data_IF_469173415396
#
_entry.id   IF_469173415396
#
_cell.length_a   1.000
_cell.length_b   1.000
_cell.length_c   1.000
_cell.angle_alpha   90.00
_cell.angle_beta   90.00
_cell.angle_gamma   90.00
#
_symmetry.space_group_name_H-M   'P 1'
#
loop_
_entity.id
_entity.type
_entity.pdbx_description
1 polymer ?
#
# COMPACT_ATOMS: atom_id res chain seq x y z
N UNK A 1 -14.56 -32.67 3.82
CA UNK A 1 -14.38 -32.19 4.58
C UNK A 1 -16.17 -31.82 4.67
N UNK A 2 -17.37 -32.04 5.25
CA UNK A 2 -18.22 -31.49 5.46
C UNK A 2 -18.63 -30.71 6.10
N UNK A 3 -19.84 -30.14 6.08
CA UNK A 3 -20.51 -28.25 6.81
C UNK A 3 -20.70 -29.36 8.33
N UNK A 4 -19.69 -28.08 9.41
CA UNK A 4 -20.04 -28.37 10.37
C UNK A 4 -18.93 -29.45 11.37
N UNK A 5 -18.09 -30.24 9.77
CA UNK A 5 -16.43 -30.81 10.40
C UNK A 5 -15.85 -29.83 10.97
N UNK A 6 -14.88 -30.52 12.30
CA UNK A 6 -13.58 -29.88 12.22
C UNK A 6 -12.57 -29.63 11.36
N UNK A 7 -12.34 -29.10 11.00
CA UNK A 7 -11.35 -28.71 9.61
C UNK A 7 -10.13 -28.14 10.61
N UNK A 8 -8.83 -29.00 10.28
CA UNK A 8 -7.43 -27.99 10.56
C UNK A 8 -7.41 -27.74 9.23
N UNK A 9 -6.74 -26.36 9.79
CA UNK A 9 -5.97 -25.06 8.96
C UNK A 9 -5.08 -25.84 8.39
N UNK A 10 -4.71 -25.78 6.65
CA UNK A 10 -3.69 -26.54 6.06
C UNK A 10 -2.67 -26.02 6.69
N UNK A 11 -2.16 -24.63 6.89
CA UNK A 11 -0.98 -23.71 7.21
C UNK A 11 -0.40 -24.13 8.84
N UNK A 12 -1.17 -24.42 9.68
CA UNK A 12 -1.11 -24.06 10.93
C UNK A 12 -0.06 -24.83 11.37
N UNK A 13 0.42 -26.14 10.74
CA UNK A 13 1.51 -26.79 11.11
C UNK A 13 2.48 -25.92 11.09
N UNK A 14 3.24 -25.50 9.49
CA UNK A 14 4.18 -25.06 9.65
C UNK A 14 4.38 -23.27 10.50
N UNK A 15 3.28 -22.52 10.63
CA UNK A 15 3.36 -21.83 11.59
C UNK A 15 3.66 -21.91 13.02
N UNK A 16 3.24 -23.25 13.51
CA UNK A 16 3.50 -23.08 14.82
C UNK A 16 4.83 -23.84 15.18
N UNK A 17 5.28 -24.80 14.10
CA UNK A 17 6.31 -25.16 14.14
C UNK A 17 7.49 -24.06 13.86
N UNK A 18 7.29 -22.64 13.46
CA UNK A 18 8.39 -21.90 12.76
C UNK A 18 8.61 -21.78 11.78
N UNK A 19 7.91 -22.74 10.72
CA UNK A 19 8.33 -23.18 9.19
C UNK A 19 7.82 -22.42 8.35
N UNK A 20 6.72 -21.63 8.91
CA UNK A 20 6.24 -20.85 7.97
C UNK A 20 6.86 -19.21 7.59
N UNK A 21 7.10 -19.22 6.33
CA UNK A 21 7.71 -18.16 5.66
C UNK A 21 6.59 -16.93 5.26
N UNK A 22 7.20 -15.42 5.79
CA UNK A 22 6.61 -14.83 5.30
C UNK A 22 7.21 -13.53 4.34
N UNK A 23 6.66 -12.53 3.17
CA UNK A 23 7.47 -11.96 2.36
C UNK A 23 8.49 -11.47 3.06
N UNK A 24 8.82 -10.84 4.22
CA UNK A 24 9.97 -10.48 5.16
C UNK A 24 11.17 -11.30 5.12
N UNK A 25 10.77 -12.94 5.10
CA UNK A 25 11.58 -13.68 5.06
C UNK A 25 12.43 -14.57 3.77
N UNK A 26 11.77 -13.59 2.50
CA UNK A 26 12.02 -14.42 1.27
C UNK A 26 13.32 -13.15 0.75
N UNK A 27 14.44 -13.71 0.25
CA UNK A 27 15.42 -13.74 -0.49
C UNK A 27 15.87 -14.19 -1.54
N UNK A 28 16.13 -13.29 -2.55
CA UNK A 28 16.20 -13.93 -3.53
C UNK A 28 17.66 -13.07 -4.46
N UNK A 29 18.73 -13.78 -5.01
CA UNK A 29 20.21 -13.55 -5.60
C UNK A 29 20.06 -12.05 -6.22
N UNK A 30 20.77 -11.19 -5.93
CA UNK A 30 20.03 -9.93 -6.46
C UNK A 30 19.62 -8.51 -6.28
N UNK A 31 18.29 -9.12 -5.06
CA UNK A 31 17.12 -8.65 -4.90
C UNK A 31 17.45 -7.35 -3.95
N UNK A 32 16.83 -6.30 -4.73
CA UNK A 32 17.15 -4.92 -4.36
C UNK A 32 15.92 -5.00 -3.10
N UNK A 33 16.30 -3.52 -1.99
CA UNK A 33 15.10 -2.99 -0.76
C UNK A 33 14.71 -1.80 -1.75
N UNK A 34 13.36 -1.79 -1.48
CA UNK A 34 12.30 -0.69 -1.69
C UNK A 34 11.47 0.00 -0.93
N UNK A 35 11.63 0.99 -0.92
CA UNK A 35 10.85 1.84 0.29
C UNK A 35 10.61 3.44 -0.46
N UNK A 36 9.21 3.85 -0.36
CA UNK A 36 8.93 5.08 -0.41
C UNK A 36 9.12 5.72 0.29
N UNK A 37 9.54 7.12 -0.11
CA UNK A 37 9.97 8.66 0.55
C UNK A 37 8.36 9.00 0.66
N UNK A 38 7.91 9.65 1.80
CA UNK A 38 6.64 9.80 1.99
C UNK A 38 6.60 11.80 2.54
N UNK A 39 5.23 11.85 2.08
CA UNK A 39 5.14 13.36 2.54
C UNK A 39 5.00 13.74 4.23
N UNK A 40 5.44 14.84 4.71
CA UNK A 40 5.82 15.60 5.81
C UNK A 40 4.24 16.23 6.29
N UNK A 41 3.92 16.39 5.23
CA UNK A 41 2.09 17.23 5.18
C UNK A 41 1.01 16.87 5.26
N UNK A 42 0.58 16.93 5.54
CA UNK A 42 -1.15 16.34 5.55
C UNK A 42 -1.76 16.72 4.32
N UNK A 43 -1.71 18.15 3.70
CA UNK A 43 -1.70 18.34 2.61
C UNK A 43 -1.30 19.88 2.15
N UNK A 44 -0.39 19.42 1.25
CA UNK A 44 0.52 20.10 0.43
C UNK A 44 0.83 20.27 -0.81
N UNK A 45 1.30 21.29 -2.00
CA UNK A 45 1.24 21.33 -3.12
C UNK A 45 2.65 20.40 -3.29
N UNK A 46 2.92 19.54 -4.11
CA UNK A 46 4.49 19.37 -4.40
C UNK A 46 4.94 19.91 -5.48
N UNK A 47 5.80 20.70 -5.40
CA UNK A 47 6.50 21.77 -6.08
C UNK A 47 7.53 21.38 -6.64
N UNK A 48 8.77 20.66 -6.14
CA UNK A 48 9.86 20.05 -6.47
C UNK A 48 10.13 19.24 -5.97
N UNK A 49 10.64 17.67 -6.67
CA UNK A 49 11.75 16.56 -5.76
C UNK A 49 13.14 16.73 -6.73
N UNK A 50 14.02 17.21 -5.83
CA UNK A 50 15.07 16.82 -5.62
C UNK A 50 15.84 15.85 -5.32
N UNK A 51 16.29 14.71 -6.15
CA UNK A 51 16.94 13.20 -6.38
C UNK A 51 17.99 12.98 -6.86
N UNK A 52 18.80 14.09 -7.24
CA UNK A 52 19.97 13.81 -7.77
C UNK A 52 21.17 13.59 -6.50
N UNK A 53 21.27 13.81 -5.44
CA UNK A 53 21.84 13.71 -4.49
C UNK A 53 22.30 11.87 -3.61
N UNK A 54 20.57 11.52 -3.81
CA UNK A 54 20.35 10.01 -3.32
C UNK A 54 20.89 9.17 -4.32
N UNK A 55 20.40 9.75 -5.66
CA UNK A 55 20.98 8.84 -7.04
C UNK A 55 22.23 8.71 -7.28
N UNK A 56 23.16 9.24 -6.51
CA UNK A 56 24.65 9.21 -6.95
C UNK A 56 25.39 8.55 -5.17
N UNK A 57 24.56 8.05 -4.34
CA UNK A 57 25.39 7.38 -3.60
C UNK A 57 25.16 5.63 -4.11
N UNK A 58 26.84 5.00 -3.62
CA UNK A 58 26.62 3.95 -3.87
C UNK A 58 25.65 2.84 -3.40
N UNK A 59 25.35 2.14 -4.29
CA UNK A 59 24.64 1.06 -4.10
C UNK A 59 22.83 1.47 -4.10
N UNK A 60 22.51 2.67 -4.49
CA UNK A 60 21.43 3.36 -4.99
C UNK A 60 21.31 2.75 -6.61
N UNK A 61 20.15 2.42 -6.74
CA UNK A 61 19.48 1.98 -8.15
C UNK A 61 19.07 2.59 -8.85
N UNK A 62 18.05 3.61 -7.92
CA UNK A 62 17.06 4.39 -8.31
C UNK A 62 16.44 5.07 -7.55
N UNK A 63 15.58 6.39 -7.71
CA UNK A 63 14.88 7.10 -7.39
C UNK A 63 13.63 7.16 -8.42
N UNK A 64 12.43 6.61 -7.88
CA UNK A 64 11.16 6.76 -9.04
C UNK A 64 10.37 7.57 -8.30
N UNK A 65 9.62 8.10 -9.52
CA UNK A 65 8.48 9.18 -9.22
C UNK A 65 6.88 8.89 -9.84
N UNK A 66 6.26 9.53 -9.85
CA UNK A 66 5.38 9.41 -10.31
C UNK A 66 4.92 9.13 -11.85
N UNK A 67 5.95 9.70 -12.48
CA UNK A 67 6.38 10.10 -13.87
C UNK A 67 6.93 8.57 -14.54
N UNK A 68 7.77 8.06 -13.76
CA UNK A 68 8.13 6.72 -14.03
C UNK A 68 7.54 5.58 -13.98
N UNK A 69 5.82 5.84 -13.34
CA UNK A 69 4.94 4.65 -13.46
C UNK A 69 4.61 4.23 -15.26
N UNK A 70 4.58 3.47 -15.59
CA UNK A 70 4.37 3.41 -17.04
C UNK A 70 2.56 3.13 -17.53
N UNK A 71 1.92 2.99 -16.59
CA UNK A 71 0.71 2.68 -16.90
C UNK A 71 -0.27 4.16 -15.92
N UNK A 72 -0.93 3.45 -15.51
CA UNK A 72 -2.54 4.18 -15.06
C UNK A 72 -1.71 4.94 -12.86
N UNK A 73 -1.70 5.92 -12.44
CA UNK A 73 -1.14 6.46 -11.66
C UNK A 73 -2.08 6.53 -10.28
N UNK A 74 -3.79 6.26 -10.54
CA UNK A 74 -4.78 6.13 -9.70
C UNK A 74 -4.90 4.83 -9.83
N UNK A 75 -5.10 4.81 -8.49
CA UNK A 75 -5.26 3.56 -7.35
C UNK A 75 -6.65 3.69 -6.79
N UNK A 76 -7.69 2.10 -6.40
CA UNK A 76 -8.29 2.66 -5.50
C UNK A 76 -9.57 1.78 -5.71
N UNK A 77 -10.22 1.06 -4.68
CA UNK A 77 -11.13 0.01 -3.97
C UNK A 77 -12.01 0.47 -4.76
N UNK A 78 -13.03 1.45 -4.24
CA UNK A 78 -14.13 2.02 -4.21
C UNK A 78 -14.13 2.82 -5.47
N UNK A 79 -13.19 3.69 -5.78
CA UNK A 79 -12.91 4.71 -6.42
C UNK A 79 -11.54 4.78 -7.07
N UNK A 80 -11.62 5.21 -8.10
CA UNK A 80 -9.70 5.05 -8.74
C UNK A 80 -9.05 6.27 -8.63
N UNK A 81 -9.48 7.08 -7.27
CA UNK A 81 -9.29 8.40 -7.14
C UNK A 81 -7.37 9.03 -6.42
N UNK A 82 -7.01 7.50 -5.72
CA UNK A 82 -5.95 7.70 -5.33
C UNK A 82 -4.89 7.98 -5.97
N UNK A 83 -3.73 8.80 -6.30
CA UNK A 83 -2.41 8.58 -6.41
C UNK A 83 -1.98 7.33 -5.90
N UNK A 84 -0.95 6.91 -6.84
CA UNK A 84 0.17 5.39 -6.18
C UNK A 84 1.39 6.26 -5.57
N UNK A 85 2.17 7.76 -6.22
CA UNK A 85 2.60 8.44 -6.05
C UNK A 85 2.45 9.65 -6.28
N UNK A 86 2.61 10.83 -5.57
CA UNK A 86 2.02 12.23 -5.73
C UNK A 86 3.05 12.89 -6.85
N UNK A 87 2.75 13.25 -8.12
CA UNK A 87 3.05 14.25 -8.81
C UNK A 87 3.32 15.43 -8.65
N UNK A 88 4.61 15.93 -9.14
CA UNK A 88 4.94 17.34 -9.40
C UNK A 88 3.57 18.33 -9.68
N UNK A 89 3.76 19.51 -8.61
CA UNK A 89 2.19 20.27 -9.32
C UNK A 89 1.20 19.74 -8.43
N UNK A 90 0.48 18.50 -7.91
CA UNK A 90 -0.19 17.72 -7.40
C UNK A 90 -0.41 18.17 -6.47
N UNK A 91 -1.47 17.32 -5.12
CA UNK A 91 -1.58 17.92 -3.50
C UNK A 91 -1.68 16.42 -3.17
N UNK A 92 -1.15 16.65 -1.86
CA UNK A 92 -1.15 15.48 -1.09
C UNK A 92 -2.51 15.13 -0.14
N UNK A 93 -2.88 14.03 0.11
CA UNK A 93 -3.96 13.84 0.67
C UNK A 93 -4.35 13.57 2.09
N UNK A 94 -3.03 13.17 2.30
CA UNK A 94 -2.58 12.34 3.96
C UNK A 94 -1.26 13.09 4.18
N UNK A 95 -1.34 12.46 5.63
CA UNK A 95 0.25 12.98 6.29
C UNK A 95 0.77 11.05 5.80
N UNK A 96 2.15 11.19 5.01
CA UNK A 96 2.76 10.15 4.56
C UNK A 96 2.16 9.47 3.29
N UNK A 97 1.27 10.42 2.21
CA UNK A 97 1.56 10.30 0.99
C UNK A 97 2.66 9.94 0.39
N UNK A 98 2.89 8.77 -0.64
CA UNK A 98 4.22 8.58 -1.12
C UNK A 98 4.16 9.68 -2.37
N UNK A 99 5.57 9.99 -2.16
CA UNK A 99 6.16 11.10 -3.48
C UNK A 99 7.25 10.29 -4.37
N UNK A 100 7.91 9.34 -4.12
CA UNK A 100 8.54 8.92 -4.80
C UNK A 100 9.25 7.16 -4.13
N UNK A 101 9.83 6.73 -5.12
CA UNK A 101 10.16 5.07 -4.58
C UNK A 101 11.70 5.22 -4.88
N UNK A 102 12.39 4.91 -3.47
CA UNK A 102 14.15 4.63 -3.70
C UNK A 102 14.15 2.94 -3.72
N UNK A 103 14.74 2.78 -4.47
CA UNK A 103 15.79 1.04 -4.34
C UNK A 103 16.86 1.45 -4.09
N UNK A 104 17.79 0.35 -3.92
CA UNK A 104 18.70 0.33 -3.47
C UNK A 104 19.29 -1.24 -2.87
N UNK A 105 20.64 -1.81 -2.90
CA UNK A 105 21.36 -3.26 -3.06
C UNK A 105 21.11 -3.54 -1.52
N UNK A 106 21.23 -2.47 -0.56
CA UNK A 106 21.25 -2.36 1.23
C UNK A 106 20.41 -1.77 1.60
N UNK A 107 19.51 -2.33 2.46
CA UNK A 107 18.32 -1.70 3.91
C UNK A 107 19.33 -0.34 4.16
N UNK A 108 21.21 -0.33 4.59
CA UNK A 108 21.62 1.05 4.53
C UNK A 108 21.31 2.23 3.78
N UNK A 109 21.95 1.97 2.26
CA UNK A 109 22.40 2.50 1.43
C UNK A 109 20.30 3.07 1.23
N UNK A 110 19.34 2.42 1.24
CA UNK A 110 18.06 2.70 1.11
C UNK A 110 17.62 3.97 2.08
N UNK A 111 17.89 3.86 3.28
CA UNK A 111 17.91 4.56 4.18
C UNK A 111 18.19 5.95 4.28
N UNK A 112 20.02 5.90 3.92
CA UNK A 112 20.93 7.00 3.59
C UNK A 112 20.25 7.63 2.15
N UNK A 113 19.85 6.87 1.20
CA UNK A 113 19.50 7.66 -0.06
C UNK A 113 18.01 8.30 0.56
N UNK A 114 17.10 7.58 0.93
CA UNK A 114 15.74 8.62 1.57
C UNK A 114 15.76 10.03 2.08
N UNK A 115 16.69 9.68 2.95
CA UNK A 115 17.37 11.15 3.80
C UNK A 115 17.95 12.21 2.99
N UNK A 116 18.09 11.48 1.87
CA UNK A 116 18.76 12.75 1.30
C UNK A 116 18.10 13.21 -0.44
N UNK A 117 17.14 12.69 -0.22
CA UNK A 117 15.82 13.22 -1.17
C UNK A 117 15.19 14.52 -0.51
N UNK A 118 15.12 15.68 -0.80
CA UNK A 118 14.72 16.85 -0.84
C UNK A 118 13.53 16.90 -1.48
N UNK A 119 12.32 17.25 -0.95
CA UNK A 119 11.58 17.49 -1.28
C UNK A 119 11.09 19.43 -1.05
N UNK A 120 10.35 19.92 -1.87
CA UNK A 120 9.73 21.23 -2.18
C UNK A 120 8.22 21.50 -1.94
N UNK A 121 7.61 21.68 -0.72
CA UNK A 121 5.72 22.27 -0.64
C UNK A 121 6.00 23.62 -0.94
N UNK A 122 4.59 23.56 -0.95
CA UNK A 122 3.46 24.48 -0.89
C UNK A 122 2.43 23.84 0.42
N UNK A 123 2.13 24.27 1.73
CA UNK A 123 1.93 23.90 2.36
C UNK A 123 0.58 24.24 2.62
N UNK A 124 -0.50 23.80 2.55
CA UNK A 124 -2.22 24.00 2.37
C UNK A 124 -2.75 23.46 3.72
N UNK A 125 -3.78 24.40 3.82
CA UNK A 125 -4.96 24.16 5.02
C UNK A 125 -5.50 22.67 4.97
N UNK A 126 -4.93 21.80 5.87
CA UNK A 126 -5.82 20.17 5.74
C UNK A 126 -6.99 20.35 6.64
N UNK A 127 -7.20 19.32 6.12
CA UNK A 127 -9.37 18.87 6.86
C UNK A 127 -9.18 17.54 7.56
N UNK A 128 -9.08 17.83 8.60
CA UNK A 128 -9.09 16.91 9.58
C UNK A 128 -10.36 15.81 10.39
N UNK A 129 -11.19 16.70 9.91
CA UNK A 129 -12.64 16.28 10.74
C UNK A 129 -13.55 16.26 9.67
N UNK A 130 -14.56 14.91 9.73
CA UNK A 130 -15.41 14.31 8.48
C UNK A 130 -16.41 15.29 8.47
N UNK A 131 -17.09 16.31 9.91
CA UNK A 131 -17.94 17.14 9.98
C UNK A 131 -17.36 18.54 8.93
N UNK A 132 -16.28 18.61 9.13
CA UNK A 132 -15.61 19.88 8.62
C UNK A 132 -15.90 19.98 7.37
N UNK A 133 -15.56 18.31 6.87
CA UNK A 133 -15.51 17.77 5.36
C UNK A 133 -16.35 17.76 4.15
N UNK A 134 -17.44 17.54 5.17
CA UNK A 134 -18.80 17.48 4.53
C UNK A 134 -19.65 18.98 4.47
N UNK A 135 -19.03 19.87 4.43
CA UNK A 135 -19.23 21.16 4.69
C UNK A 135 -19.04 21.58 2.82
N UNK A 136 -19.99 22.53 2.58
CA UNK A 136 -19.42 22.87 1.13
C UNK A 136 -18.82 24.16 1.07
N UNK A 137 -18.24 24.57 1.98
CA UNK A 137 -17.08 25.63 1.92
C UNK A 137 -15.44 24.98 2.24
N UNK A 138 -15.13 23.60 2.45
CA UNK A 138 -14.57 22.68 2.92
C UNK A 138 -13.65 22.23 2.18
N UNK A 139 -12.28 22.52 1.92
CA UNK A 139 -11.22 22.29 1.14
C UNK A 139 -11.21 20.58 0.22
N UNK A 140 -11.68 20.52 -1.13
CA UNK A 140 -11.56 19.22 -1.58
C UNK A 140 -10.25 18.37 -0.99
N UNK A 141 -10.30 17.37 -0.74
CA UNK A 141 -9.53 16.19 -0.25
C UNK A 141 -9.32 15.48 -2.05
N UNK A 142 -10.36 15.24 -2.91
CA UNK A 142 -10.37 14.57 -4.17
C UNK A 142 -10.90 15.06 -4.73
N UNK A 143 -10.65 15.26 -6.56
CA UNK A 143 -11.45 15.77 -7.31
C UNK A 143 -12.89 15.68 -7.44
N UNK A 144 -13.17 14.35 -6.56
CA UNK A 144 -14.25 13.82 -6.73
C UNK A 144 -15.70 14.85 -5.62
N UNK A 145 -14.70 15.15 -4.89
CA UNK A 145 -14.85 15.50 -3.54
C UNK A 145 -14.87 14.87 -2.66
N UNK A 146 -15.24 15.10 -0.94
CA UNK A 146 -14.71 14.89 0.12
C UNK A 146 -16.17 13.57 0.51
N UNK A 147 -17.34 13.20 0.02
CA UNK A 147 -17.58 12.10 0.27
C UNK A 147 -17.56 10.97 -0.62
N UNK A 148 -16.76 10.02 -0.29
CA UNK A 148 -16.45 8.62 -0.88
C UNK A 148 -17.77 7.91 -1.19
N UNK A 149 -18.66 7.60 -0.21
CA UNK A 149 -19.97 6.76 -0.58
C UNK A 149 -20.73 7.16 0.15
N UNK A 150 -22.60 7.16 0.18
CA UNK A 150 -23.18 6.95 1.25
C UNK A 150 -24.20 5.77 0.67
N UNK A 151 -24.66 4.86 1.71
CA UNK A 151 -25.46 3.82 2.15
C UNK A 151 -26.90 4.24 2.61
N UNK A 152 -27.88 3.83 1.86
CA UNK A 152 -29.06 4.01 2.42
C UNK A 152 -29.61 2.45 2.82
N UNK A 153 -30.04 2.14 3.88
CA UNK A 153 -30.63 1.29 4.47
C UNK A 153 -31.61 1.63 5.21
N UNK A 154 -33.48 0.97 4.54
CA UNK A 154 -34.72 1.72 5.50
C UNK A 154 -35.28 -0.02 5.60
N UNK A 155 -35.86 -0.04 7.02
CA UNK A 155 -36.67 -0.92 7.21
C UNK A 155 -37.63 -0.42 8.34
N UNK A 156 -39.52 -0.64 7.17
CA UNK A 156 -40.36 -0.27 7.95
C UNK A 156 -40.37 1.35 8.01
N UNK A 157 -41.34 2.06 8.84
CA UNK A 157 -41.02 4.20 9.14
C UNK A 157 -40.18 4.00 10.55
N UNK A 158 -39.08 4.40 10.16
CA UNK A 158 -38.38 4.38 11.50
C UNK A 158 -38.36 6.00 12.49
N UNK A 159 -39.38 6.71 11.16
CA UNK A 159 -39.60 8.09 11.94
C UNK A 159 -40.50 8.25 12.54
N UNK A 160 -41.66 7.36 12.43
CA UNK A 160 -42.84 7.03 13.32
C UNK A 160 -42.47 5.93 14.27
N UNK A 161 -41.83 4.97 14.07
CA UNK A 161 -41.23 4.68 15.45
C UNK A 161 -41.03 5.72 16.21
N UNK A 162 -40.11 6.23 15.99
CA UNK A 162 -39.34 7.29 16.77
C UNK A 162 -39.98 8.66 17.56
N UNK A 163 -41.31 8.36 16.74
CA UNK A 163 -42.58 9.60 17.40
C UNK A 163 -43.26 8.90 18.21
N UNK A 164 -43.55 7.90 18.12
CA UNK A 164 -44.53 6.74 18.58
C UNK A 164 -43.52 5.94 20.25
N UNK A 165 -42.46 6.31 19.94
CA UNK A 165 -41.85 5.77 21.36
C UNK A 165 -41.68 6.54 22.65
N UNK A 166 -42.21 5.27 23.92
CA UNK A 166 -42.14 6.16 25.22
C UNK A 166 -40.90 7.12 25.70
N UNK A 167 -39.99 6.42 25.24
CA UNK A 167 -38.50 7.07 25.25
C UNK A 167 -37.35 6.98 23.97
N UNK A 168 -36.87 7.96 23.87
CA UNK A 168 -35.91 8.56 23.31
C UNK A 168 -34.89 8.78 23.28
N UNK A 169 -33.60 8.06 23.71
CA UNK A 169 -31.95 8.18 23.99
C UNK A 169 -31.05 8.61 22.80
N UNK A 170 -30.74 10.16 22.73
CA UNK A 170 -29.85 10.03 21.97
C UNK A 170 -28.55 10.27 22.58
N UNK A 171 -27.32 9.60 22.01
CA UNK A 171 -25.89 9.47 22.47
C UNK A 171 -25.06 10.13 21.05
N UNK A 172 -23.96 10.57 21.53
CA UNK A 172 -22.79 10.99 20.58
C UNK A 172 -21.74 9.81 21.29
N UNK A 173 -21.19 9.10 20.07
CA UNK A 173 -19.88 8.15 20.24
C UNK A 173 -18.76 8.79 19.07
N UNK A 174 -17.53 8.34 20.09
CA UNK A 174 -16.49 8.93 19.22
C UNK A 174 -15.17 8.18 19.63
N UNK A 175 -14.73 7.57 18.55
CA UNK A 175 -13.92 5.97 18.37
C UNK A 175 -12.63 6.79 18.14
N UNK A 176 -11.12 6.48 18.81
CA UNK A 176 -10.08 7.15 18.51
C UNK A 176 -9.17 6.53 17.02
N UNK A 177 -8.73 7.38 16.60
CA UNK A 177 -7.83 6.65 15.30
C UNK A 177 -6.97 5.77 16.54
N UNK A 178 -7.33 3.87 15.52
CA UNK A 178 -6.37 3.21 15.94
C UNK A 178 -5.44 2.17 14.79
N UNK A 179 -4.11 2.50 15.16
CA UNK A 179 -3.19 1.46 14.07
C UNK A 179 -3.96 -0.29 14.71
N UNK A 180 -4.05 -1.35 13.71
CA UNK A 180 -4.05 -2.40 14.22
C UNK A 180 -3.10 -3.11 14.22
N UNK A 181 -1.82 -2.54 14.50
CA UNK A 181 -0.48 -3.09 15.16
C UNK A 181 -0.63 -4.94 14.44
N UNK A 182 -0.50 -5.33 13.08
CA UNK A 182 -0.56 -6.63 12.56
C UNK A 182 0.80 -6.77 13.01
N UNK A 183 1.02 -8.08 13.97
CA UNK A 183 2.30 -8.91 13.70
C UNK A 183 3.21 -9.45 12.87
N UNK A 184 2.59 -9.08 11.65
CA UNK A 184 3.29 -9.45 10.50
C UNK A 184 3.53 -8.16 9.51
N UNK A 185 4.88 -7.87 9.51
CA UNK A 185 5.23 -6.20 9.17
C UNK A 185 4.17 -6.63 7.75
N UNK A 186 3.79 -5.19 6.90
CA UNK A 186 3.69 -4.89 5.36
C UNK A 186 4.69 -4.93 4.84
N UNK A 187 4.56 -5.83 3.62
CA UNK A 187 5.71 -6.22 2.70
C UNK A 187 5.69 -6.87 1.22
N UNK A 188 6.28 -6.90 0.75
CA UNK A 188 5.80 -7.22 -0.77
C UNK A 188 7.08 -7.78 -1.19
N UNK A 189 7.26 -8.85 -2.01
CA UNK A 189 8.79 -9.16 -2.76
C UNK A 189 7.89 -9.26 -4.54
N UNK A 190 8.59 -8.93 -5.05
CA UNK A 190 8.28 -8.79 -6.44
C UNK A 190 9.35 -9.15 -7.34
N UNK A 191 9.22 -10.68 -8.57
CA UNK A 191 9.94 -10.94 -9.44
C UNK A 191 9.40 -11.44 -10.62
N UNK A 192 10.36 -11.19 -11.85
CA UNK A 192 9.88 -11.28 -12.77
C UNK A 192 9.87 -12.68 -13.36
N UNK A 193 8.91 -13.87 -13.61
CA UNK A 193 8.96 -15.44 -14.11
C UNK A 193 9.22 -15.18 -15.87
N UNK A 194 8.66 -16.60 -15.75
CA UNK A 194 9.05 -16.45 -17.56
C UNK A 194 7.61 -16.23 -17.86
N UNK A 195 6.21 -15.88 -17.25
CA UNK A 195 4.93 -15.83 -18.07
C UNK A 195 4.47 -13.95 -17.43
N UNK A 196 5.35 -13.73 -16.64
CA UNK A 196 5.17 -12.43 -16.25
C UNK A 196 5.80 -11.85 -14.82
N UNK A 197 4.83 -11.39 -13.96
CA UNK A 197 5.40 -11.01 -12.85
C UNK A 197 4.94 -11.40 -11.79
N UNK A 198 5.78 -12.40 -10.43
CA UNK A 198 4.97 -12.83 -9.25
C UNK A 198 5.30 -11.56 -8.56
N UNK A 199 4.31 -11.47 -7.27
CA UNK A 199 4.15 -10.97 -6.62
C UNK A 199 3.75 -11.68 -5.55
N UNK A 200 4.58 -11.52 -4.06
CA UNK A 200 4.13 -12.09 -3.03
C UNK A 200 4.10 -11.30 -1.64
N UNK A 201 2.67 -10.79 -1.25
CA UNK A 201 2.92 -9.87 -0.44
C UNK A 201 1.45 -10.34 0.76
N UNK A 202 1.50 -9.27 1.73
CA UNK A 202 0.65 -9.69 2.60
C UNK A 202 -0.79 -9.26 2.81
N UNK A 203 -0.88 -8.45 1.37
CA UNK A 203 -2.39 -8.31 1.56
C UNK A 203 -3.49 -9.32 1.69
N UNK A 204 -4.84 -8.52 1.68
CA UNK A 204 -6.01 -9.89 1.73
C UNK A 204 -6.61 -9.72 0.52
N UNK A 205 -6.30 -8.99 -0.66
CA UNK A 205 -6.84 -8.99 -2.32
C UNK A 205 -6.36 -9.17 -3.07
N UNK A 206 -5.65 -10.34 -3.37
CA UNK A 206 -4.95 -11.02 -4.05
C UNK A 206 -4.82 -10.50 -5.73
N UNK A 207 -6.51 -10.43 -6.00
CA UNK A 207 -7.17 -10.39 -7.17
C UNK A 207 -6.86 -8.99 -7.29
N UNK A 208 -7.23 -7.78 -6.31
CA UNK A 208 -7.26 -6.75 -6.69
C UNK A 208 -5.83 -5.70 -6.53
N UNK A 209 -5.13 -6.81 -5.67
CA UNK A 209 -3.59 -5.77 -6.18
C UNK A 209 -3.10 -6.48 -7.81
N UNK A 210 -3.15 -7.61 -8.05
CA UNK A 210 -3.12 -8.05 -9.53
C UNK A 210 -3.44 -7.26 -10.82
N UNK A 211 -5.14 -6.95 -10.07
CA UNK A 211 -5.62 -5.27 -10.99
C UNK A 211 -5.24 -3.98 -11.17
N UNK A 212 -4.84 -3.47 -9.83
CA UNK A 212 -4.12 -2.43 -9.27
C UNK A 212 -2.62 -2.40 -9.78
N UNK A 213 -2.15 -3.37 -10.09
CA UNK A 213 -0.35 -3.53 -10.42
C UNK A 213 -0.71 -3.72 -11.62
N UNK A 214 -1.28 -4.40 -12.91
CA UNK A 214 -1.80 -4.28 -14.27
C UNK A 214 -1.66 -2.92 -14.94
N UNK A 215 -2.81 -1.92 -13.77
CA UNK A 215 -3.12 -1.05 -14.19
C UNK A 215 -1.35 -0.10 -14.28
N UNK A 216 -0.99 0.17 -13.06
CA UNK A 216 -0.23 1.18 -13.05
C UNK A 216 1.55 0.31 -13.64
N UNK A 217 1.63 -0.90 -14.49
CA UNK A 217 2.72 -1.53 -14.54
C UNK A 217 2.48 -1.21 -16.36
N UNK A 218 0.95 -1.12 -16.97
CA UNK A 218 0.17 -1.12 -18.05
C UNK A 218 0.59 -2.49 -18.38
N UNK A 219 0.56 -3.96 -17.67
CA UNK A 219 0.89 -4.88 -18.32
C UNK A 219 -0.38 -5.60 -18.24
N UNK A 220 -0.61 -6.74 -19.31
CA UNK A 220 -2.06 -7.44 -19.24
C UNK A 220 -1.98 -8.03 -17.49
N UNK A 221 -3.44 -8.14 -17.17
CA UNK A 221 -3.38 -8.53 -15.55
C UNK A 221 -3.32 -10.20 -15.84
N UNK A 222 -3.13 -10.84 -16.78
CA UNK A 222 -2.40 -12.65 -16.58
C UNK A 222 -1.64 -13.11 -16.64
N UNK A 223 -0.69 -11.27 -16.78
CA UNK A 223 1.00 -11.49 -16.61
C UNK A 223 1.20 -10.88 -15.07
N UNK A 224 0.42 -10.68 -14.33
CA UNK A 224 0.55 -10.48 -12.63
C UNK A 224 -0.02 -11.88 -12.13
N UNK A 225 0.94 -11.94 -11.21
CA UNK A 225 0.71 -13.57 -10.11
C UNK A 225 0.78 -13.25 -9.08
N UNK A 226 -0.20 -12.46 -8.67
CA UNK A 226 0.02 -12.09 -6.98
C UNK A 226 -0.19 -12.87 -5.93
N UNK A 227 0.52 -13.65 -5.60
CA UNK A 227 0.46 -14.83 -4.05
C UNK A 227 0.29 -14.25 -2.93
N UNK A 228 -0.72 -14.54 -2.03
CA UNK A 228 -0.88 -14.40 -1.09
C UNK A 228 0.37 -15.47 0.28
N UNK A 229 1.71 -14.50 0.48
CA UNK A 229 2.22 -15.60 1.50
C UNK A 229 2.19 -16.48 2.20
N UNK A 230 1.27 -15.51 3.00
CA UNK A 230 0.33 -16.26 4.00
C UNK A 230 -0.27 -18.15 3.83
N UNK A 231 -0.60 -18.06 2.22
CA UNK A 231 -0.95 -19.25 2.04
C UNK A 231 -0.38 -19.74 0.90
N UNK A 232 0.85 -19.71 0.61
CA UNK A 232 2.03 -20.73 0.13
C UNK A 232 2.14 -22.06 0.53
N UNK A 233 1.11 -22.74 -0.44
CA UNK A 233 1.94 -24.16 -0.29
C UNK A 233 2.63 -23.84 -1.92
N UNK A 234 4.03 -23.65 -0.82
CA UNK A 234 5.46 -23.98 -2.14
C UNK A 234 4.86 -25.17 -2.83
N UNK A 235 4.28 -25.40 -4.19
CA UNK A 235 3.75 -26.22 -4.50
C UNK A 235 5.40 -26.84 -5.24
N UNK A 236 5.89 -27.56 -4.80
CA UNK A 236 7.09 -28.60 -5.53
C UNK A 236 7.04 -29.05 -6.68
N UNK A 237 7.21 -28.08 -7.48
CA UNK A 237 7.09 -28.27 -9.17
C UNK A 237 8.51 -28.54 -9.13
N UNK A 238 9.41 -29.79 -8.69
CA UNK A 238 10.87 -29.76 -8.93
C UNK A 238 11.40 -29.58 -8.30
N UNK A 239 12.02 -30.15 -7.12
CA UNK A 239 13.09 -29.98 -6.24
C UNK A 239 14.09 -27.93 -6.41
N UNK A 240 13.74 -27.69 -5.20
CA UNK A 240 14.65 -26.46 -5.01
C UNK A 240 15.67 -27.04 -4.16
N UNK A 241 16.47 -27.68 -4.89
CA UNK A 241 18.05 -27.62 -4.64
C UNK A 241 18.55 -26.90 -5.16
N UNK A 242 18.86 -25.66 -3.98
CA UNK A 242 19.73 -24.40 -3.66
C UNK A 242 20.38 -23.84 -5.27
N UNK A 243 19.21 -24.21 -6.34
CA UNK A 243 20.00 -23.08 -7.67
C UNK A 243 18.71 -22.37 -7.94
N UNK A 244 19.39 -20.81 -7.67
CA UNK A 244 18.55 -19.62 -7.95
C UNK A 244 17.97 -20.08 -9.07
N UNK A 245 17.10 -19.80 -9.75
CA UNK A 245 16.23 -19.91 -10.77
C UNK A 245 17.06 -19.35 -12.21
N UNK A 246 17.29 -20.05 -12.93
CA UNK A 246 17.85 -19.96 -14.11
C UNK A 246 16.58 -19.47 -15.26
N UNK A 247 16.83 -17.74 -15.24
CA UNK A 247 15.64 -17.08 -15.71
C UNK A 247 15.41 -15.95 -14.98
N UNK A 248 15.57 -15.10 -14.18
CA UNK A 248 15.12 -13.79 -13.60
C UNK A 248 16.31 -13.13 -14.80
N UNK A 249 15.30 -12.74 -16.05
CA UNK A 249 15.43 -11.69 -17.53
C UNK A 249 14.84 -10.72 -16.26
N UNK A 250 15.51 -9.38 -16.51
CA UNK A 250 15.57 -8.04 -16.06
C UNK A 250 14.12 -8.04 -16.66
N UNK A 251 13.11 -7.47 -16.10
CA UNK A 251 12.86 -6.53 -17.30
C UNK A 251 13.49 -4.84 -16.64
N UNK A 252 13.28 -4.62 -17.69
CA UNK A 252 14.29 -3.55 -18.67
C UNK A 252 15.35 -2.97 -18.14
N UNK A 253 15.02 -2.49 -16.32
CA UNK A 253 15.79 -2.02 -15.62
C UNK A 253 15.76 -2.83 -14.00
N UNK A 254 16.68 -3.79 -13.90
CA UNK A 254 17.25 -4.39 -12.15
C UNK A 254 16.78 -5.72 -11.78
N UNK A 255 17.13 -5.57 -10.73
CA UNK A 255 16.97 -6.99 -10.26
C UNK A 255 15.43 -7.07 -9.52
N UNK A 256 15.02 -8.62 -8.83
CA UNK A 256 13.55 -8.25 -7.81
C UNK A 256 13.78 -7.48 -6.45
N UNK A 257 12.62 -6.45 -6.67
CA UNK A 257 13.17 -5.49 -4.97
C UNK A 257 12.09 -5.93 -4.18
N UNK A 258 12.12 -5.80 -3.05
CA UNK A 258 11.61 -5.52 -1.76
C UNK A 258 10.79 -4.35 -1.28
N UNK A 259 9.51 -4.21 -1.35
CA UNK A 259 8.97 -3.15 -0.70
C UNK A 259 8.66 -3.38 0.80
N UNK A 260 9.46 -2.24 1.45
CA UNK A 260 8.84 -2.45 3.23
C UNK A 260 8.51 -1.79 3.24
N UNK A 261 6.84 -1.36 3.20
CA UNK A 261 5.68 -0.58 3.76
C UNK A 261 6.36 -0.19 5.14
N UNK A 262 7.14 0.46 6.08
CA UNK A 262 7.08 0.71 7.17
C UNK A 262 5.88 1.24 7.91
N UNK A 263 5.48 0.99 8.61
CA UNK A 263 4.43 1.89 9.35
C UNK A 263 4.60 3.33 10.07
N UNK A 264 5.49 3.73 9.37
CA UNK A 264 6.19 5.21 9.80
C UNK A 264 5.22 6.41 10.00
N UNK A 265 3.73 6.19 9.79
CA UNK A 265 3.09 7.10 10.12
C UNK A 265 2.47 6.77 11.59
N UNK A 266 2.91 7.09 12.78
CA UNK A 266 2.13 7.09 14.12
C UNK A 266 1.18 8.69 13.65
N UNK A 267 0.22 8.73 13.65
CA UNK A 267 -0.49 9.86 13.70
C UNK A 267 -0.02 10.62 14.28
N UNK A 268 0.12 12.08 14.47
CA UNK A 268 0.57 13.25 15.36
C UNK A 268 -0.90 13.20 15.76
N UNK A 269 -1.01 13.62 17.21
CA UNK A 269 -2.11 14.00 17.75
C UNK A 269 -1.98 15.61 16.87
N UNK A 270 -3.18 16.29 16.43
CA UNK A 270 -3.30 17.68 16.35
C UNK A 270 -2.86 18.38 17.23
N UNK A 271 -2.24 19.60 17.54
CA UNK A 271 -2.12 20.15 18.66
C UNK A 271 -3.70 20.49 19.54
N UNK A 272 -3.77 20.44 20.55
CA UNK A 272 -5.20 21.58 20.90
C UNK A 272 -5.59 22.81 20.54
#
# INVERSE_FOLDING_TARGET
YGVGERAVRVDVAEKVQGYGKYPDDLYVDGMLYASAVRSKYPRARVLAIHKEKAEALPGVVGVYTAEDIPGEIKVGHLQQDWDAMIPVGRITHYLGDAICLVAAETKEALEQAKALVEIDYEPLKPVFRPTYASQPFAPLVHESGNLLCEKHVSRGNADQAIRDADYVLMYHYETPYTEHAFLEPECAVAYPDEDGLTILSTDQGAYDTAREVSRLLGLPKEKIHDQYARRRRLRRQGGYDGAAPRGARRLSHGPSGQGEAQPKGKYARPPE
#
